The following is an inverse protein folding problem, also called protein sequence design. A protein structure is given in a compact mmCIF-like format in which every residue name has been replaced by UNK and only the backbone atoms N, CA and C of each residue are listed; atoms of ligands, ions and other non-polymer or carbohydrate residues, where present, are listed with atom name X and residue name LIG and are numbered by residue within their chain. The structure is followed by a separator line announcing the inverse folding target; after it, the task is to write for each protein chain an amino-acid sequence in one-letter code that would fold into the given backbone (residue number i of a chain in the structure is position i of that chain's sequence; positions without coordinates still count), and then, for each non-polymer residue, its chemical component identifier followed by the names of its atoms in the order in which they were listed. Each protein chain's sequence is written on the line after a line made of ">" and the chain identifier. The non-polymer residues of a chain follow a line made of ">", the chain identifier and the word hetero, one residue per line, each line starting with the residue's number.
data_IF_057706191084
#
_entry.id   IF_057706191084
#
_cell.length_a   1.000
_cell.length_b   1.000
_cell.length_c   1.000
_cell.angle_alpha   90.00
_cell.angle_beta   90.00
_cell.angle_gamma   90.00
#
_symmetry.space_group_name_H-M   'P 1'
#
loop_
_entity.id
_entity.type
_entity.pdbx_description
1 polymer ?
#
# COMPACT_ATOMS: atom_id res chain seq x y z
N UNK A 1 16.02 -16.61 -1.22
CA UNK A 1 15.82 -15.48 -1.92
C UNK A 1 15.20 -15.77 -2.97
N UNK A 2 15.00 -16.52 -3.38
CA UNK A 2 14.85 -16.51 -5.04
C UNK A 2 13.28 -17.25 -5.25
N UNK A 3 12.30 -18.12 -4.01
CA UNK A 3 11.42 -18.81 -3.99
C UNK A 3 9.76 -17.84 -3.69
N UNK A 4 9.83 -16.71 -3.21
CA UNK A 4 8.59 -15.78 -2.99
C UNK A 4 7.81 -14.93 -4.03
N UNK A 5 8.81 -14.59 -4.98
CA UNK A 5 7.89 -14.56 -6.68
C UNK A 5 7.11 -14.78 -7.43
N UNK A 6 8.12 -16.66 -7.03
CA UNK A 6 7.33 -17.74 -8.22
C UNK A 6 5.87 -17.65 -7.08
N UNK A 7 5.44 -17.82 -5.98
CA UNK A 7 3.94 -17.77 -6.05
C UNK A 7 2.93 -17.16 -6.01
N UNK A 8 3.67 -15.83 -6.04
CA UNK A 8 2.43 -14.93 -6.27
C UNK A 8 2.44 -14.34 -7.72
N UNK A 9 3.71 -15.07 -8.65
CA UNK A 9 3.39 -15.26 -10.27
C UNK A 9 2.15 -16.32 -10.52
N UNK A 10 2.72 -17.10 -10.15
CA UNK A 10 1.81 -18.50 -10.48
C UNK A 10 0.20 -18.00 -10.29
N UNK A 11 -0.28 -17.44 -9.10
CA UNK A 11 -1.78 -17.49 -8.44
C UNK A 11 -2.01 -16.37 -9.69
N UNK A 12 -1.16 -15.57 -9.87
CA UNK A 12 -1.85 -14.35 -11.53
C UNK A 12 -1.67 -14.47 -12.66
N UNK A 13 -0.83 -15.58 -12.92
CA UNK A 13 -0.50 -16.02 -14.46
C UNK A 13 -2.02 -16.95 -15.07
N UNK A 14 -3.10 -17.11 -13.83
CA UNK A 14 -4.60 -17.34 -14.53
C UNK A 14 -5.41 -16.58 -14.95
N UNK A 15 -5.08 -15.39 -14.12
CA UNK A 15 -5.90 -13.89 -14.80
C UNK A 15 -5.64 -13.09 -15.79
N UNK A 16 -4.38 -13.57 -16.47
CA UNK A 16 -3.72 -12.49 -17.22
C UNK A 16 -3.79 -10.57 -17.17
N UNK A 17 -2.73 -11.01 -15.93
CA UNK A 17 -2.89 -9.67 -15.44
C UNK A 17 -2.15 -9.04 -14.50
N UNK A 18 -0.65 -8.56 -15.83
CA UNK A 18 0.22 -7.83 -15.25
C UNK A 18 -0.12 -6.40 -15.04
N UNK A 19 0.13 -5.91 -13.64
CA UNK A 19 -0.65 -4.00 -13.55
C UNK A 19 0.20 -4.23 -12.07
N UNK A 20 -0.27 -3.12 -11.96
CA UNK A 20 -0.06 -1.93 -10.30
C UNK A 20 -1.68 -2.84 -9.41
N UNK A 21 -1.39 -3.55 -8.33
CA UNK A 21 -2.33 -3.52 -7.38
C UNK A 21 -1.87 -3.06 -5.84
N UNK A 22 -2.98 -2.58 -5.26
CA UNK A 22 -2.68 -1.49 -4.11
C UNK A 22 -3.09 -1.99 -3.11
N UNK A 23 -2.43 -1.59 -1.75
CA UNK A 23 -3.48 -2.45 -0.86
C UNK A 23 -2.99 -1.52 0.24
N UNK A 24 -3.99 -1.51 1.08
CA UNK A 24 -4.08 -0.53 2.67
C UNK A 24 -4.47 -1.78 3.83
N UNK A 25 -3.60 -1.73 5.04
CA UNK A 25 -4.08 -2.81 5.72
C UNK A 25 -3.78 -2.01 7.15
N UNK A 26 -5.00 -2.57 7.73
CA UNK A 26 -4.54 -2.07 9.49
C UNK A 26 -3.90 -3.48 10.82
N UNK A 27 -3.29 -2.88 10.90
CA UNK A 27 -2.35 -3.36 12.37
C UNK A 27 -2.53 -2.98 13.27
N UNK A 28 -2.58 -3.77 14.43
CA UNK A 28 -2.16 -2.79 15.62
C UNK A 28 -1.33 -2.40 16.25
N UNK A 29 -1.81 -1.06 16.99
CA UNK A 29 -0.85 -0.33 17.13
C UNK A 29 0.75 -0.82 18.45
N UNK A 30 1.59 -0.25 17.51
CA UNK A 30 3.07 -0.34 18.33
C UNK A 30 3.63 -2.43 17.90
N UNK A 31 2.60 -2.98 17.13
CA UNK A 31 3.57 -4.17 16.56
C UNK A 31 4.46 -3.86 15.65
N UNK A 32 4.61 -2.85 15.35
CA UNK A 32 5.91 -2.49 14.07
C UNK A 32 5.87 -1.27 14.35
N UNK A 33 7.43 -1.23 14.43
CA UNK A 33 7.95 -0.03 14.72
C UNK A 33 8.71 1.05 13.62
N UNK A 34 9.00 0.12 12.73
CA UNK A 34 9.45 1.09 11.34
C UNK A 34 8.72 1.39 10.96
N UNK A 35 8.81 2.83 10.17
CA UNK A 35 7.56 3.20 9.10
C UNK A 35 7.65 3.37 7.91
N UNK A 36 9.23 2.41 7.49
CA UNK A 36 8.91 1.80 5.74
C UNK A 36 9.88 0.86 5.98
N UNK A 37 10.03 0.03 5.08
CA UNK A 37 10.68 -1.60 4.59
C UNK A 37 10.21 -2.62 5.79
N UNK A 38 9.54 -2.19 6.55
CA UNK A 38 9.49 -3.49 7.75
C UNK A 38 8.95 -4.25 7.04
N UNK A 39 8.97 -5.80 7.31
CA UNK A 39 7.92 -6.84 7.10
C UNK A 39 6.90 -7.28 7.96
N UNK A 40 5.74 -7.95 7.72
CA UNK A 40 4.75 -8.86 8.42
C UNK A 40 4.56 -9.96 8.74
N UNK A 41 6.09 -10.53 7.93
CA UNK A 41 6.11 -12.29 7.62
C UNK A 41 7.60 -12.39 7.91
N UNK A 42 7.70 -13.46 8.53
CA UNK A 42 8.71 -14.29 8.41
C UNK A 42 8.79 -16.15 7.71
N UNK A 43 10.26 -16.48 7.44
CA UNK A 43 10.23 -17.54 7.03
C UNK A 43 10.02 -18.51 8.28
N UNK A 44 9.20 -19.41 8.00
CA UNK A 44 9.57 -20.61 9.02
C UNK A 44 10.43 -21.89 8.54
N UNK A 45 11.72 -22.00 8.95
CA UNK A 45 12.51 -23.35 8.03
C UNK A 45 11.65 -24.58 8.76
N UNK A 46 10.87 -24.35 9.80
CA UNK A 46 10.48 -25.73 10.10
C UNK A 46 9.37 -26.46 8.69
N UNK A 47 8.39 -25.59 8.97
CA UNK A 47 7.45 -25.44 7.96
C UNK A 47 7.61 -25.12 6.07
N UNK A 48 9.05 -24.74 5.55
CA UNK A 48 9.29 -23.85 4.45
C UNK A 48 8.51 -23.22 4.24
N UNK A 49 7.74 -22.37 4.64
CA UNK A 49 6.30 -21.21 4.34
C UNK A 49 6.90 -19.94 4.92
N UNK A 50 6.25 -18.98 4.62
CA UNK A 50 6.08 -17.10 5.91
C UNK A 50 5.15 -17.91 5.91
N UNK A 51 4.93 -17.27 7.40
CA UNK A 51 4.47 -17.15 8.15
C UNK A 51 3.95 -15.12 8.91
N UNK A 52 3.06 -14.81 8.97
CA UNK A 52 2.45 -13.40 9.25
C UNK A 52 2.73 -13.66 11.06
N UNK A 53 3.49 -12.71 11.66
CA UNK A 53 4.01 -12.44 12.89
C UNK A 53 2.68 -11.56 13.42
N UNK A 54 1.96 -10.37 12.58
CA UNK A 54 1.25 -9.54 12.97
C UNK A 54 -0.19 -10.20 12.66
N UNK A 55 -1.03 -9.50 13.39
CA UNK A 55 -2.79 -9.69 12.64
C UNK A 55 -2.85 -8.72 11.93
N UNK A 56 -2.88 -8.84 10.39
CA UNK A 56 -3.35 -7.71 9.53
C UNK A 56 -4.63 -7.92 8.66
N UNK A 57 -5.41 -6.83 8.73
CA UNK A 57 -6.58 -6.69 7.93
C UNK A 57 -6.71 -5.60 6.54
N UNK A 58 -6.88 -6.59 5.57
CA UNK A 58 -7.21 -5.39 4.58
C UNK A 58 -7.86 -4.51 4.23
N UNK A 59 -7.96 -3.24 4.33
CA UNK A 59 -9.41 -1.96 4.47
C UNK A 59 -9.45 -1.59 3.59
N UNK A 60 -8.29 -1.76 2.35
CA UNK A 60 -8.75 -1.04 1.01
C UNK A 60 -7.78 -1.38 0.14
N UNK A 61 -8.67 -1.89 -0.91
CA UNK A 61 -7.81 -2.10 -2.08
C UNK A 61 -8.02 -1.34 -3.61
N UNK A 62 -6.93 -0.88 -4.36
CA UNK A 62 -7.02 -0.41 -5.29
C UNK A 62 -6.28 -1.20 -6.66
N UNK A 63 -6.77 -1.28 -7.86
CA UNK A 63 -6.55 -1.83 -9.00
C UNK A 63 -5.74 -0.41 -10.38
N UNK A 64 -4.39 -0.12 -10.47
CA UNK A 64 -3.87 0.54 -11.32
C UNK A 64 -4.62 2.35 -11.37
N UNK A 65 -3.76 2.35 -9.99
CA UNK A 65 -4.06 4.23 -9.52
C UNK A 65 -3.34 4.71 -9.12
N UNK A 66 -2.28 5.04 -10.01
CA UNK A 66 -0.95 5.37 -10.37
C UNK A 66 -0.67 7.06 -9.78
N UNK A 67 -1.86 7.59 -9.72
CA UNK A 67 -1.97 8.92 -8.52
C UNK A 67 -1.67 8.59 -7.05
N UNK A 68 -1.97 7.66 -6.74
CA UNK A 68 -2.44 7.24 -5.72
C UNK A 68 -0.62 6.29 -5.25
N UNK A 69 -0.27 5.51 -6.22
CA UNK A 69 1.08 5.07 -6.25
C UNK A 69 2.35 6.08 -5.78
N UNK A 70 1.94 7.59 -6.78
CA UNK A 70 3.18 8.37 -6.61
C UNK A 70 3.11 9.18 -5.40
N UNK A 71 1.92 9.24 -4.64
CA UNK A 71 1.83 10.09 -3.32
C UNK A 71 2.23 8.73 -2.18
N UNK A 72 1.76 7.96 -2.58
CA UNK A 72 2.65 6.60 -1.18
C UNK A 72 3.82 6.41 -1.50
N UNK A 73 4.57 6.45 -3.04
CA UNK A 73 6.40 6.72 -2.52
C UNK A 73 6.93 8.37 -2.35
N UNK A 74 6.36 9.08 -2.72
CA UNK A 74 6.80 10.41 -2.33
C UNK A 74 6.79 10.20 -0.64
N UNK A 75 5.63 9.87 0.01
CA UNK A 75 5.30 9.35 1.99
C UNK A 75 6.58 8.61 2.24
N UNK A 76 6.88 7.36 1.03
CA UNK A 76 7.53 6.08 1.36
C UNK A 76 9.61 7.54 1.56
N UNK A 77 9.05 7.89 0.63
CA UNK A 77 11.00 8.60 0.32
C UNK A 77 11.08 9.19 1.38
N UNK A 78 10.00 10.32 1.87
CA UNK A 78 10.43 11.42 3.30
C UNK A 78 10.07 10.59 4.34
N UNK A 79 9.98 9.65 4.52
CA UNK A 79 10.20 9.00 5.83
C UNK A 79 11.43 7.87 5.52
N UNK A 80 12.45 7.94 4.68
CA UNK A 80 13.32 7.46 4.66
C UNK A 80 13.70 5.83 3.90
N UNK A 81 12.32 5.99 2.83
CA UNK A 81 12.46 4.73 2.02
C UNK A 81 13.42 5.26 1.26
N UNK A 82 14.17 3.71 0.73
CA UNK A 82 15.58 3.66 -0.47
C UNK A 82 15.04 3.72 -1.36
N UNK A 83 14.44 1.83 -1.67
CA UNK A 83 14.10 1.47 -2.64
C UNK A 83 13.42 2.30 -3.86
N UNK A 84 14.04 2.00 -5.03
CA UNK A 84 13.53 3.30 -5.89
C UNK A 84 12.53 2.62 -6.75
N UNK A 85 12.12 1.37 -6.72
CA UNK A 85 11.28 0.77 -7.50
C UNK A 85 10.34 0.76 -6.66
N UNK A 86 9.50 0.85 -5.32
CA UNK A 86 8.53 1.03 -4.81
C UNK A 86 7.92 -0.16 -5.10
N UNK A 87 8.11 -1.11 -4.80
CA UNK A 87 7.89 -2.47 -4.87
C UNK A 87 8.00 -3.48 -4.45
N UNK A 88 6.83 -3.77 -3.84
CA UNK A 88 6.76 -4.74 -2.90
C UNK A 88 7.06 -4.05 -0.95
N UNK A 89 7.17 -3.45 -1.30
CA UNK A 89 7.83 -2.81 0.33
C UNK A 89 6.39 -1.82 0.90
N UNK A 90 6.77 -1.69 2.01
CA UNK A 90 5.98 -0.80 2.87
C UNK A 90 6.14 0.42 3.58
N UNK A 91 4.96 0.90 3.51
CA UNK A 91 5.30 2.34 4.11
C UNK A 91 4.05 2.36 5.21
N UNK A 92 3.93 3.34 6.27
CA UNK A 92 2.86 3.47 7.40
C UNK A 92 2.19 4.42 6.99
N UNK A 93 1.10 4.74 6.94
CA UNK A 93 0.68 5.93 6.90
C UNK A 93 -0.53 6.49 7.89
N UNK A 94 0.80 7.37 8.49
CA UNK A 94 -0.37 8.34 10.30
C UNK A 94 -1.94 8.83 9.54
N UNK A 95 -1.99 9.36 10.76
CA UNK A 95 -3.74 9.84 11.24
C UNK A 95 -3.38 11.05 9.96
N UNK A 96 -1.76 11.40 10.76
CA UNK A 96 -1.66 13.17 9.51
C UNK A 96 -1.49 12.96 7.99
N UNK A 97 -1.01 11.61 7.72
CA UNK A 97 -0.70 11.58 6.57
C UNK A 97 -2.06 11.07 5.79
N UNK A 98 -2.86 10.61 6.04
CA UNK A 98 -4.14 10.41 5.86
C UNK A 98 -4.91 11.44 5.79
N UNK A 99 -5.18 12.79 6.61
CA UNK A 99 -5.67 14.06 6.81
C UNK A 99 -5.01 14.56 5.51
N UNK A 100 -3.39 14.63 5.73
CA UNK A 100 -3.07 15.34 4.23
C UNK A 100 -3.26 15.21 2.67
N UNK A 101 -3.24 13.20 2.50
CA UNK A 101 -3.52 12.74 1.66
C UNK A 101 -5.68 13.08 0.97
N UNK A 102 -6.01 13.58 2.40
CA UNK A 102 -7.91 13.78 2.05
C UNK A 102 -7.59 14.99 1.54
N UNK A 103 -7.10 15.78 2.29
CA UNK A 103 -6.83 17.48 1.35
C UNK A 103 -6.82 17.61 -0.22
N UNK A 104 -5.68 16.66 -0.19
CA UNK A 104 -4.68 16.76 -1.84
C UNK A 104 -6.39 15.92 -2.76
N UNK A 105 -6.77 15.17 -2.31
CA UNK A 105 -8.24 14.04 -2.86
C UNK A 105 -9.61 15.10 -2.79
N UNK A 106 -9.90 15.74 -1.81
CA UNK A 106 -10.70 16.78 -2.03
C UNK A 106 -10.47 18.22 -2.69
N UNK A 107 -9.16 18.61 -2.86
CA UNK A 107 -8.76 19.65 -3.51
C UNK A 107 -8.63 19.40 -4.81
N UNK A 108 -9.07 18.24 -5.50
CA UNK A 108 -8.59 17.67 -7.01
C UNK A 108 -7.29 18.07 -7.34
N UNK A 109 -6.42 17.92 -6.22
CA UNK A 109 -4.79 17.48 -6.71
C UNK A 109 -3.50 16.43 -6.38
N UNK A 110 -4.54 15.22 -6.50
CA UNK A 110 -4.03 13.87 -6.27
C UNK A 110 -3.33 13.44 -7.24
N UNK A 111 -3.97 13.85 -8.65
CA UNK A 111 -3.24 13.75 -10.34
C UNK A 111 -2.04 14.64 -10.55
N UNK A 112 -1.64 15.82 -9.67
CA UNK A 112 -0.10 15.64 -9.68
C UNK A 112 1.23 15.05 -8.80
N UNK A 113 0.56 13.86 -8.31
CA UNK A 113 1.46 12.63 -8.13
C UNK A 113 1.09 11.49 -9.08
N UNK A 114 0.64 11.57 -10.13
CA UNK A 114 0.75 10.82 -11.09
C UNK A 114 1.94 10.19 -11.20
N UNK A 115 2.23 9.04 -11.37
CA UNK A 115 2.95 8.29 -11.11
C UNK A 115 3.34 7.20 -12.90
N UNK A 116 4.39 7.37 -13.79
CA UNK A 116 4.48 7.37 -15.21
C UNK A 116 4.86 5.65 -15.13
N UNK A 117 4.30 4.07 -15.49
CA UNK A 117 4.84 3.26 -15.51
C UNK A 117 3.77 1.98 -16.45
N UNK A 118 4.46 1.29 -17.00
CA UNK A 118 3.56 0.56 -18.22
C UNK A 118 2.67 -0.53 -17.55
N UNK A 119 2.97 -0.44 -16.04
CA UNK A 119 1.60 -1.66 -15.64
C UNK A 119 1.21 -0.95 -14.92
N UNK A 120 1.41 0.72 -14.95
CA UNK A 120 0.54 1.44 -13.90
C UNK A 120 -0.95 2.32 -14.21
N UNK A 121 -1.54 1.86 -15.61
CA UNK A 121 -2.50 2.27 -15.87
C UNK A 121 -2.19 3.74 -16.49
N UNK A 122 -4.09 4.50 -17.08
CA UNK A 122 -4.24 5.65 -17.08
C UNK A 122 -4.16 6.43 -15.93
N UNK A 123 -4.17 7.98 -15.49
CA UNK A 123 -5.02 8.99 -14.33
C UNK A 123 -6.05 8.56 -14.63
N UNK A 124 -6.34 8.69 -13.47
CA UNK A 124 -8.18 8.88 -12.80
C UNK A 124 -8.43 8.75 -11.73
N UNK A 125 -7.77 9.99 -11.08
CA UNK A 125 -8.21 10.14 -9.58
C UNK A 125 -9.41 11.04 -9.81
N UNK A 126 -9.94 11.63 -10.71
CA UNK A 126 -11.36 11.54 -10.83
C UNK A 126 -12.32 10.73 -10.28
N UNK A 127 -11.87 9.76 -11.02
CA UNK A 127 -13.30 8.84 -11.13
C UNK A 127 -13.24 7.89 -9.48
N UNK A 128 -11.94 7.94 -9.50
CA UNK A 128 -11.50 7.05 -7.76
C UNK A 128 -11.70 8.11 -6.23
N UNK A 129 -12.46 9.56 -7.12
CA UNK A 129 -12.32 10.20 -5.64
C UNK A 129 -13.07 9.62 -4.39
N UNK A 130 -14.31 9.23 -5.25
CA UNK A 130 -15.03 8.61 -3.84
C UNK A 130 -14.90 7.96 -3.21
N UNK A 131 -13.86 6.92 -3.74
CA UNK A 131 -13.29 5.23 -3.22
C UNK A 131 -12.27 5.54 -2.63
N UNK A 132 -11.35 6.86 -3.17
CA UNK A 132 -10.60 7.37 -2.13
C UNK A 132 -10.84 7.91 -0.72
N UNK A 133 -11.89 8.80 -0.95
CA UNK A 133 -12.77 8.84 0.39
C UNK A 133 -12.98 7.97 1.43
N UNK A 134 -13.64 7.06 1.19
CA UNK A 134 -13.85 5.87 1.54
C UNK A 134 -12.71 5.49 2.31
N UNK A 135 -11.39 5.18 2.12
CA UNK A 135 -10.40 4.32 2.16
C UNK A 135 -9.60 5.52 3.54
N UNK A 136 -10.18 6.79 3.10
CA UNK A 136 -9.76 7.89 4.14
C UNK A 136 -10.60 7.63 5.51
N UNK A 137 -11.65 7.75 5.23
CA UNK A 137 -12.62 6.91 6.33
C UNK A 137 -12.45 5.92 6.96
N UNK A 138 -12.34 4.92 6.38
CA UNK A 138 -12.07 3.75 6.76
C UNK A 138 -10.41 3.63 8.03
N UNK A 139 -9.55 4.09 7.19
CA UNK A 139 -8.30 4.52 7.79
C UNK A 139 -8.73 5.27 9.31
N UNK A 140 -9.44 6.41 9.60
CA UNK A 140 -9.12 7.19 10.47
C UNK A 140 -10.26 6.49 11.33
N UNK A 141 -10.92 5.88 10.99
CA UNK A 141 -11.61 5.27 12.22
C UNK A 141 -10.64 3.99 12.24
N UNK A 142 -9.93 2.99 11.89
CA UNK A 142 -9.13 2.46 12.41
C UNK A 142 -7.91 3.18 13.78
N UNK A 143 -7.70 3.71 13.12
CA UNK A 143 -6.59 4.66 14.48
C UNK A 143 -7.81 5.33 15.43
N UNK A 144 -8.91 5.06 15.56
CA UNK A 144 -10.26 6.02 16.93
C UNK A 144 -9.95 4.56 17.50
N UNK A 145 -9.78 2.96 16.57
CA UNK A 145 -9.60 2.23 17.17
C UNK A 145 -8.64 1.25 17.96
N UNK A 146 -7.58 2.01 17.83
CA UNK A 146 -6.10 1.66 17.85
C UNK A 146 -5.39 0.58 17.42
N UNK A 147 -5.24 0.88 16.26
CA UNK A 147 -4.77 0.52 14.85
C UNK A 147 -4.24 1.09 13.91
N UNK A 148 -3.34 0.99 13.40
CA UNK A 148 -2.32 1.67 12.57
C UNK A 148 -2.48 1.40 10.82
N UNK A 149 -2.23 1.98 9.93
CA UNK A 149 -2.34 2.00 9.13
C UNK A 149 -1.09 1.92 7.82
N UNK A 150 -0.84 0.57 7.61
CA UNK A 150 0.10 0.78 6.08
C UNK A 150 -0.70 0.88 4.83
N UNK A 151 0.47 0.70 4.09
CA UNK A 151 0.18 0.79 2.38
C UNK A 151 1.21 -0.35 1.54
N UNK A 152 0.99 -0.73 0.81
CA UNK A 152 1.99 -2.11 -0.02
C UNK A 152 1.47 -2.00 -1.49
N UNK A 153 1.87 -2.48 -2.49
CA UNK A 153 1.98 -2.33 -3.75
C UNK A 153 3.17 -3.52 -4.11
N UNK A 154 2.44 -3.84 -5.49
CA UNK A 154 3.17 -4.54 -6.35
C UNK A 154 2.74 -4.25 -7.84
N UNK A 155 3.15 -5.13 -8.55
CA UNK A 155 3.77 -4.90 -10.27
C UNK A 155 4.33 -5.28 -11.24
#
# INVERSE_FOLDING_TARGET
>A
VYNNISYIFVYNLKDNIMGLDQFAYRIKKDEIQEDVDFSTEKFNEETSEYESFVEKEEIHYWRKHPAMQGWMKELYESKGGEDPSFNCVNVKVSEEDLLELQRDIKNNSLSSHFEEGFFFGDEKSDELKDDDLEFISKGLEAYSKGYEIYYSSWW
#
